data_IF_139669001351
#
_entry.id   IF_139669001351
#
_cell.length_a   1.000
_cell.length_b   1.000
_cell.length_c   1.000
_cell.angle_alpha   90.00
_cell.angle_beta   90.00
_cell.angle_gamma   90.00
#
_symmetry.space_group_name_H-M   'P 1'
#
loop_
_entity.id
_entity.type
_entity.pdbx_description
1 polymer ?
#
# COMPACT_ATOMS: atom_id res chain seq x y z
N UNK A 1 -6.16 -3.29 33.40
CA UNK A 1 -5.07 -2.38 32.43
C UNK A 1 -4.68 -3.20 31.66
N UNK A 2 -4.22 -3.56 30.14
CA UNK A 2 -4.54 -2.53 29.36
C UNK A 2 -4.93 -3.84 27.98
N UNK A 3 -6.03 -3.99 27.09
CA UNK A 3 -6.19 -4.44 26.00
C UNK A 3 -5.62 -3.70 24.78
N UNK A 4 -4.59 -4.59 24.15
CA UNK A 4 -3.87 -4.42 23.09
C UNK A 4 -4.56 -4.95 21.58
N UNK A 5 -5.21 -4.43 20.69
CA UNK A 5 -6.10 -4.82 19.45
C UNK A 5 -5.05 -5.55 18.11
N UNK A 6 -5.91 -6.70 18.00
CA UNK A 6 -5.54 -7.09 16.96
C UNK A 6 -5.76 -6.86 16.53
N UNK A 7 -4.72 -6.68 14.66
CA UNK A 7 -5.09 -6.17 13.99
C UNK A 7 -5.93 -7.79 12.46
N UNK A 8 -7.01 -8.11 12.75
CA UNK A 8 -7.98 -9.00 12.12
C UNK A 8 -6.85 -9.35 10.76
N UNK A 9 -5.87 -10.25 10.17
CA UNK A 9 -5.68 -11.13 9.05
C UNK A 9 -5.91 -12.56 8.92
N UNK A 10 -7.26 -12.85 8.29
CA UNK A 10 -7.40 -14.12 8.51
C UNK A 10 -6.94 -14.81 7.79
N UNK A 11 -6.36 -16.06 8.21
CA UNK A 11 -5.73 -17.24 7.98
C UNK A 11 -7.07 -18.36 7.48
N UNK A 12 -7.02 -18.61 6.13
CA UNK A 12 -8.23 -19.63 6.05
C UNK A 12 -7.08 -20.65 6.27
N UNK A 13 -8.10 -22.02 7.08
CA UNK A 13 -7.20 -23.04 7.67
C UNK A 13 -7.75 -24.43 6.52
N UNK A 14 -7.04 -24.61 6.05
CA UNK A 14 -7.58 -25.93 5.67
C UNK A 14 -6.76 -27.65 6.34
N UNK A 15 -7.34 -28.15 6.74
CA UNK A 15 -6.55 -29.26 7.45
C UNK A 15 -6.15 -30.34 6.61
N UNK A 16 -4.86 -31.04 6.97
CA UNK A 16 -5.15 -32.50 6.82
C UNK A 16 -4.43 -33.04 5.43
N UNK A 17 -2.96 -33.99 5.54
CA UNK A 17 -3.11 -34.87 5.63
C UNK A 17 -1.47 -35.41 5.76
N UNK A 18 -0.98 -35.66 6.95
CA UNK A 18 0.17 -36.25 7.37
C UNK A 18 1.30 -37.35 6.28
N UNK A 19 2.65 -37.10 5.94
CA UNK A 19 3.42 -38.32 6.67
C UNK A 19 5.13 -38.02 6.31
N UNK A 20 5.41 -38.05 7.33
CA UNK A 20 7.07 -38.16 7.66
C UNK A 20 8.21 -37.82 7.18
N UNK A 21 9.53 -37.31 6.82
CA UNK A 21 10.59 -37.43 7.17
C UNK A 21 11.67 -36.14 8.15
N UNK A 22 12.01 -36.58 8.61
CA UNK A 22 12.88 -35.66 10.20
C UNK A 22 14.10 -35.72 9.52
N UNK A 23 15.27 -34.37 8.98
CA UNK A 23 16.48 -34.29 9.15
C UNK A 23 16.53 -32.29 9.10
N UNK A 24 16.77 -32.18 10.37
CA UNK A 24 17.53 -30.26 10.12
C UNK A 24 17.19 -29.20 9.71
N UNK A 25 15.94 -28.45 9.56
CA UNK A 25 15.74 -27.54 9.04
C UNK A 25 16.84 -26.83 10.15
N UNK A 26 17.62 -26.00 9.79
CA UNK A 26 19.21 -25.12 9.99
C UNK A 26 18.07 -23.85 10.66
N UNK A 27 17.99 -23.50 11.86
CA UNK A 27 17.47 -22.28 12.31
C UNK A 27 17.08 -21.29 11.46
N UNK A 28 16.09 -20.81 11.22
CA UNK A 28 15.81 -19.54 10.72
C UNK A 28 15.62 -18.70 11.40
N UNK A 29 16.78 -18.04 12.01
CA UNK A 29 16.63 -16.65 13.32
C UNK A 29 17.28 -15.81 11.83
N UNK A 30 16.25 -15.25 11.27
CA UNK A 30 16.55 -14.02 10.15
C UNK A 30 15.11 -13.33 11.53
N UNK A 31 15.49 -12.06 12.02
CA UNK A 31 14.64 -11.20 12.17
C UNK A 31 13.25 -10.79 11.39
N UNK A 32 12.20 -11.27 11.65
CA UNK A 32 10.87 -11.38 10.53
C UNK A 32 11.22 -9.38 10.41
N UNK A 33 11.56 -8.89 9.22
CA UNK A 33 12.09 -7.57 8.89
C UNK A 33 11.26 -7.63 7.73
N UNK A 34 9.99 -6.99 7.92
CA UNK A 34 8.76 -7.41 6.76
C UNK A 34 9.21 -6.47 5.43
N UNK A 35 9.09 -6.85 4.17
CA UNK A 35 9.71 -6.70 3.08
C UNK A 35 8.91 -5.28 2.51
N UNK A 36 9.36 -4.03 2.42
CA UNK A 36 8.91 -2.89 1.85
C UNK A 36 8.03 -2.36 0.79
N UNK A 37 8.60 -3.18 0.08
CA UNK A 37 7.71 -3.68 -1.70
C UNK A 37 6.54 -4.42 -1.01
N UNK A 38 6.15 -5.61 -0.46
CA UNK A 38 5.10 -5.78 0.27
C UNK A 38 4.42 -5.39 0.71
N UNK A 39 4.80 -4.92 1.44
CA UNK A 39 3.91 -3.62 2.35
C UNK A 39 3.09 -2.58 1.86
N UNK A 40 3.92 -1.96 0.66
CA UNK A 40 3.22 -0.98 -0.23
C UNK A 40 2.47 -1.70 -0.93
N UNK A 41 2.44 -2.88 -1.48
CA UNK A 41 1.82 -3.56 -2.23
C UNK A 41 -0.17 -3.89 -1.94
N UNK A 42 0.24 -3.89 -0.37
CA UNK A 42 -1.00 -4.16 0.21
C UNK A 42 -1.48 -2.58 0.90
N UNK A 43 -0.59 -1.67 0.58
CA UNK A 43 -1.59 -0.33 0.57
C UNK A 43 -2.18 0.31 -0.74
N UNK A 44 -1.61 -0.50 -1.33
CA UNK A 44 -2.03 0.15 -3.19
C UNK A 44 -3.36 -0.60 -3.56
N UNK A 45 -3.54 -1.88 -2.40
CA UNK A 45 -4.34 -2.55 -2.67
C UNK A 45 -5.46 -1.96 -2.01
N UNK A 46 -5.64 -1.15 -0.97
CA UNK A 46 -6.28 -0.75 -0.24
C UNK A 46 -7.68 -0.13 -1.18
N UNK A 47 -8.93 0.15 -0.52
CA UNK A 47 -9.59 0.86 -1.39
C UNK A 47 -10.33 1.85 -0.94
N UNK A 48 -10.19 1.90 0.59
CA UNK A 48 -10.51 2.87 1.48
C UNK A 48 -9.52 4.03 1.64
N UNK A 49 -9.75 5.47 1.54
CA UNK A 49 -8.64 6.33 1.16
C UNK A 49 -8.03 6.69 2.55
N UNK A 50 -8.49 6.57 3.71
CA UNK A 50 -8.43 6.69 5.05
C UNK A 50 -7.37 5.71 5.64
N UNK A 51 -8.11 4.56 5.34
CA UNK A 51 -7.14 3.14 5.31
C UNK A 51 -5.49 3.06 4.65
N UNK A 52 -6.01 3.61 3.39
CA UNK A 52 -4.70 4.23 2.84
C UNK A 52 -3.80 4.99 3.41
N UNK A 53 -4.60 6.14 3.11
CA UNK A 53 -3.51 6.90 3.90
C UNK A 53 -2.74 6.46 5.31
N UNK A 54 -3.22 6.01 6.26
CA UNK A 54 -2.91 5.14 7.38
C UNK A 54 -1.91 4.21 7.30
N UNK A 55 -2.15 3.31 6.39
CA UNK A 55 -1.01 2.06 6.15
C UNK A 55 0.50 3.08 5.73
N UNK A 56 -0.15 3.80 4.51
CA UNK A 56 0.97 4.33 4.32
C UNK A 56 1.99 5.43 5.08
N UNK A 57 1.58 6.10 6.03
CA UNK A 57 2.30 6.45 7.36
C UNK A 57 2.75 6.06 7.85
N UNK A 58 1.97 4.00 8.38
CA UNK A 58 2.71 3.08 9.09
C UNK A 58 3.82 2.80 8.32
N UNK A 59 4.02 2.65 6.79
CA UNK A 59 4.80 2.13 6.14
C UNK A 59 5.98 2.56 6.21
N UNK A 60 6.19 4.06 5.81
CA UNK A 60 6.98 5.33 6.05
C UNK A 60 7.94 5.57 7.64
N UNK A 61 6.95 5.15 8.83
CA UNK A 61 7.72 5.19 9.86
C UNK A 61 8.15 4.07 10.19
N UNK A 62 7.81 3.13 9.53
CA UNK A 62 8.41 1.41 9.85
C UNK A 62 9.92 1.75 9.03
N UNK A 63 9.28 2.32 7.80
CA UNK A 63 10.79 2.37 6.96
C UNK A 63 12.00 3.05 7.79
N UNK A 64 11.41 4.01 7.89
CA UNK A 64 12.22 5.02 8.67
C UNK A 64 13.10 4.63 9.51
N UNK A 65 12.59 3.91 10.53
CA UNK A 65 13.24 3.38 11.83
C UNK A 65 13.85 1.81 11.51
N UNK A 66 13.99 1.02 10.34
CA UNK A 66 14.27 0.40 9.85
C UNK A 66 14.21 -1.10 10.44
N UNK A 67 12.45 -1.29 10.95
CA UNK A 67 11.34 -2.49 10.84
C UNK A 67 10.92 -2.82 9.63
N UNK A 68 11.23 -2.02 8.48
CA UNK A 68 10.99 -2.62 6.78
C UNK A 68 12.36 -2.32 6.03
N UNK A 69 12.60 -3.28 5.57
CA UNK A 69 13.66 -3.32 4.39
C UNK A 69 13.42 -3.34 3.06
N UNK A 70 14.36 -3.13 1.91
CA UNK A 70 14.18 -3.56 0.56
C UNK A 70 14.97 -4.89 0.61
N UNK A 71 13.92 -6.17 -0.16
CA UNK A 71 14.66 -7.12 -0.24
C UNK A 71 14.60 -7.61 -1.52
N UNK A 72 15.31 -7.54 -2.69
CA UNK A 72 15.50 -7.58 -4.11
C UNK A 72 14.75 -9.19 -4.69
N UNK A 73 15.08 -9.50 -3.70
CA UNK A 73 14.74 -11.29 -4.12
C UNK A 73 13.24 -12.07 -3.68
N UNK A 74 12.65 -10.49 -3.19
CA UNK A 74 11.17 -11.32 -3.08
C UNK A 74 9.97 -10.75 -4.30
N UNK A 75 9.62 -11.78 -5.68
CA UNK A 75 8.98 -11.87 -6.19
C UNK A 75 7.25 -11.02 -6.31
N UNK A 76 7.20 -9.79 -5.86
CA UNK A 76 5.63 -9.69 -5.79
C UNK A 76 4.81 -9.51 -7.22
N UNK A 77 5.10 -8.86 -8.13
CA UNK A 77 4.43 -8.77 -9.10
C UNK A 77 3.68 -9.69 -10.58
N UNK A 78 5.14 -11.12 -10.42
CA UNK A 78 4.18 -12.12 -10.74
C UNK A 78 2.35 -12.44 -10.76
N UNK A 79 2.50 -12.31 -9.38
CA UNK A 79 1.11 -13.16 -9.06
C UNK A 79 -0.09 -12.19 -8.72
N UNK A 80 -0.29 -10.87 -9.57
CA UNK A 80 -1.29 -9.94 -9.26
C UNK A 80 -1.96 -9.67 -10.70
N UNK A 81 -3.26 -9.66 -10.81
CA UNK A 81 -3.71 -9.17 -11.79
C UNK A 81 -3.88 -7.42 -11.81
N UNK A 82 -3.26 -7.11 -13.32
CA UNK A 82 -2.93 -5.62 -13.40
C UNK A 82 -4.62 -4.94 -13.25
N UNK A 83 -5.39 -5.67 -13.51
CA UNK A 83 -6.82 -4.90 -13.09
C UNK A 83 -7.13 -4.54 -11.28
N UNK A 84 -6.48 -5.37 -10.82
CA UNK A 84 -6.55 -4.84 -9.33
C UNK A 84 -5.41 -4.14 -8.85
N UNK A 85 -4.73 -2.93 -9.33
CA UNK A 85 -3.74 -1.78 -8.89
C UNK A 85 -4.36 -0.78 -9.51
N UNK A 86 -4.59 0.31 -8.92
CA UNK A 86 -4.47 0.59 -7.67
C UNK A 86 -6.17 0.05 -7.34
N UNK A 87 -6.04 -0.31 -5.85
CA UNK A 87 -7.73 -0.57 -5.14
C UNK A 87 -7.93 0.57 -5.74
N UNK A 88 -9.16 0.39 -6.08
CA UNK A 88 -10.14 1.67 -6.20
C UNK A 88 -11.19 1.75 -5.11
N UNK A 89 -11.43 3.35 -4.79
CA UNK A 89 -12.89 2.95 -3.56
C UNK A 89 -14.02 3.48 -4.50
N UNK A 90 -14.95 2.69 -4.18
CA UNK A 90 -16.36 2.39 -4.57
C UNK A 90 -16.74 3.91 -5.46
N UNK A 91 -16.39 4.78 -4.88
CA UNK A 91 -16.89 6.49 -5.11
C UNK A 91 -15.61 7.47 -4.35
N UNK A 92 -15.50 8.56 -5.60
CA UNK A 92 -16.92 9.03 -6.31
C UNK A 92 -16.59 8.28 -7.83
N UNK A 93 -17.88 7.97 -8.39
CA UNK A 93 -18.11 7.09 -9.66
C UNK A 93 -16.59 7.85 -10.98
N UNK A 94 -16.72 6.90 -11.73
CA UNK A 94 -15.52 7.32 -12.68
C UNK A 94 -16.15 7.77 -13.71
N UNK A 95 -15.96 8.81 -13.92
CA UNK A 95 -16.95 9.91 -15.03
C UNK A 95 -16.08 10.62 -16.49
N UNK A 96 -16.62 10.43 -17.50
CA UNK A 96 -15.69 11.49 -19.03
C UNK A 96 -15.73 12.73 -18.34
N UNK A 97 -14.37 12.87 -18.64
CA UNK A 97 -13.75 14.30 -18.30
C UNK A 97 -14.63 15.28 -19.21
N UNK A 98 -15.73 15.36 -20.21
CA UNK A 98 -16.18 15.90 -20.46
C UNK A 98 -17.93 16.08 -19.78
N UNK A 99 -18.33 15.04 -18.63
CA UNK A 99 -19.10 15.29 -17.90
C UNK A 99 -18.75 15.79 -16.33
N UNK A 100 -17.52 16.31 -16.23
CA UNK A 100 -17.28 17.15 -15.18
C UNK A 100 -17.48 18.60 -15.16
N UNK A 101 -18.40 19.16 -13.95
CA UNK A 101 -19.15 20.07 -13.90
C UNK A 101 -18.02 21.77 -13.79
N UNK A 102 -18.35 23.02 -14.14
CA UNK A 102 -17.27 24.01 -14.10
C UNK A 102 -16.73 24.07 -12.60
N UNK A 103 -15.97 24.53 -12.49
CA UNK A 103 -15.29 24.47 -10.27
C UNK A 103 -15.08 25.82 -10.45
N UNK A 104 -16.24 26.97 -9.72
CA UNK A 104 -15.86 28.26 -9.74
C UNK A 104 -15.33 28.55 -8.44
N UNK A 105 -14.28 29.56 -8.34
CA UNK A 105 -13.86 29.90 -7.38
C UNK A 105 -13.73 31.15 -6.19
N UNK A 106 -15.55 31.32 -7.14
CA UNK A 106 -15.86 33.28 -6.49
C UNK A 106 -16.72 31.89 -5.22
N UNK A 107 -17.58 30.92 -5.35
CA UNK A 107 -18.57 30.71 -3.79
C UNK A 107 -17.99 29.63 -3.38
N UNK A 108 -18.62 29.19 -2.12
CA UNK A 108 -18.36 28.21 -1.11
C UNK A 108 -18.62 26.89 -1.67
N UNK A 109 -19.28 26.62 -2.40
CA UNK A 109 -19.71 24.85 -3.20
C UNK A 109 -18.40 24.83 -4.38
N UNK A 110 -17.89 25.81 -5.43
CA UNK A 110 -17.07 26.00 -6.01
C UNK A 110 -15.42 25.82 -4.97
N UNK A 111 -15.13 26.47 -4.41
CA UNK A 111 -14.15 25.98 -3.23
C UNK A 111 -13.91 24.91 -2.64
N UNK A 112 -15.49 24.18 -2.63
CA UNK A 112 -15.09 22.78 -1.75
C UNK A 112 -14.68 21.67 -2.93
N UNK A 113 -15.85 21.98 -4.15
CA UNK A 113 -15.03 21.39 -5.57
C UNK A 113 -14.05 21.35 -5.60
N UNK A 114 -13.00 22.68 -5.80
CA UNK A 114 -11.48 22.72 -5.93
C UNK A 114 -10.94 21.71 -4.80
N UNK A 115 -11.24 21.89 -3.12
CA UNK A 115 -10.20 21.14 -2.40
C UNK A 115 -10.82 20.02 -2.82
N UNK A 116 -12.02 19.35 -3.04
CA UNK A 116 -11.97 18.44 -3.51
C UNK A 116 -11.14 17.71 -4.71
N UNK A 117 -10.73 18.55 -5.47
CA UNK A 117 -10.29 18.23 -6.81
C UNK A 117 -8.67 17.74 -6.36
N UNK A 118 -8.01 18.40 -5.60
CA UNK A 118 -7.17 18.72 -4.78
C UNK A 118 -6.89 17.50 -4.35
N UNK A 119 -7.47 16.84 -3.22
CA UNK A 119 -7.65 15.63 -2.70
C UNK A 119 -7.62 14.32 -3.83
N UNK A 120 -8.33 14.38 -4.74
CA UNK A 120 -8.21 13.09 -6.11
C UNK A 120 -6.92 13.54 -6.23
N UNK A 121 -5.97 14.35 -6.89
CA UNK A 121 -4.87 14.89 -7.19
C UNK A 121 -3.83 13.71 -6.59
N UNK A 122 -3.60 14.22 -4.80
CA UNK A 122 -2.99 13.61 -3.87
C UNK A 122 -3.20 12.25 -4.07
N UNK A 123 -4.68 11.74 -4.05
CA UNK A 123 -4.51 10.07 -3.44
C UNK A 123 -4.26 9.54 -5.17
N UNK A 124 -4.11 10.21 -6.24
CA UNK A 124 -3.72 9.65 -6.87
C UNK A 124 -1.93 9.22 -6.90
N UNK A 125 -1.14 10.54 -6.73
CA UNK A 125 -0.08 10.88 -6.73
C UNK A 125 0.73 9.66 -5.30
N UNK A 126 -0.48 9.28 -4.21
CA UNK A 126 0.05 8.23 -3.55
C UNK A 126 0.13 6.61 -4.03
N UNK A 127 -1.08 6.38 -5.08
CA UNK A 127 -1.12 5.55 -5.58
C UNK A 127 0.08 5.02 -6.41
N UNK A 128 0.37 6.71 -6.96
CA UNK A 128 1.83 6.09 -7.97
C UNK A 128 2.87 5.92 -7.56
N UNK A 129 3.25 6.41 -6.26
CA UNK A 129 4.30 6.56 -5.67
C UNK A 129 4.50 4.45 -4.68
N UNK A 130 3.03 4.38 -4.77
CA UNK A 130 3.43 2.73 -3.92
C UNK A 130 3.21 2.07 -5.21
N UNK A 131 3.22 2.51 -6.23
CA UNK A 131 2.97 1.44 -7.64
C UNK A 131 4.64 1.22 -8.11
N UNK A 132 5.54 2.64 -7.89
CA UNK A 132 6.72 2.55 -8.48
C UNK A 132 7.42 2.07 -7.28
N UNK A 133 7.20 2.09 -6.13
CA UNK A 133 8.24 1.52 -4.52
C UNK A 133 7.84 -0.39 -5.18
N UNK A 134 6.28 -0.63 -5.62
CA UNK A 134 6.56 -2.18 -5.86
C UNK A 134 6.81 -3.01 -7.15
N UNK A 135 6.86 -1.72 -8.11
CA UNK A 135 7.47 -2.32 -8.98
C UNK A 135 8.71 -2.21 -9.49
N UNK A 136 9.80 -1.86 -9.40
CA UNK A 136 11.27 -1.66 -9.25
C UNK A 136 11.43 -2.02 -8.15
N UNK A 137 11.99 -3.50 -8.58
CA UNK A 137 12.76 -4.30 -7.63
C UNK A 137 14.46 -4.04 -7.79
N UNK A 138 15.18 -4.03 -6.84
CA UNK A 138 17.00 -3.78 -6.97
C UNK A 138 17.19 -2.06 -7.40
N UNK A 139 16.33 -1.10 -6.59
CA UNK A 139 16.73 0.13 -6.51
C UNK A 139 17.79 0.40 -5.29
N UNK A 140 18.27 1.15 -4.97
CA UNK A 140 18.93 1.98 -4.25
C UNK A 140 17.85 2.41 -3.13
N UNK A 141 18.42 2.33 -1.96
CA UNK A 141 17.36 2.78 -0.71
C UNK A 141 16.51 3.83 -0.83
N UNK A 142 17.89 4.88 -1.33
CA UNK A 142 17.10 6.27 -1.87
C UNK A 142 15.94 6.30 -2.58
N UNK A 143 15.81 5.42 -3.63
CA UNK A 143 14.76 5.51 -4.79
C UNK A 143 13.53 5.00 -3.95
N UNK A 144 13.26 4.08 -2.92
CA UNK A 144 12.28 3.84 -2.08
C UNK A 144 12.13 5.10 -0.69
N UNK A 145 13.20 5.64 -0.16
CA UNK A 145 12.77 6.69 0.35
C UNK A 145 12.36 8.14 -0.38
N UNK A 146 12.43 8.27 -1.42
CA UNK A 146 12.33 9.55 -2.12
C UNK A 146 10.54 9.01 -2.35
N UNK A 147 10.02 7.97 -3.19
CA UNK A 147 8.52 7.51 -3.38
C UNK A 147 7.90 7.47 -2.01
N UNK A 148 8.35 7.38 -0.91
CA UNK A 148 7.77 6.80 0.19
C UNK A 148 7.19 8.58 0.50
N UNK A 149 8.05 9.56 0.74
CA UNK A 149 8.01 11.26 0.79
C UNK A 149 7.03 11.62 0.07
N UNK A 150 7.08 10.70 -1.09
CA UNK A 150 5.76 11.35 -1.95
C UNK A 150 4.60 10.72 -1.83
N UNK A 151 4.47 9.84 -1.17
CA UNK A 151 3.43 9.37 -0.80
C UNK A 151 2.79 9.35 0.75
N UNK A 152 3.19 10.42 1.40
CA UNK A 152 3.09 10.76 2.68
C UNK A 152 2.71 12.15 2.75
#
# INVERSE_FOLDING_TARGET
MKSSPNPDFIVAKHEGVAELVPEKVNKVTTEEMWETRAAALHALLERDPAAKVLRVAKIASAFKGGMLVVNPAVPLMNALDATAIPGRPLRPELVLPKTLKHRSMRTEEGRAALIHALAHIEFNAINLALDAICRFADMPEQYYTDWLSVAT
#
